data_IF_258661786339
#
_entry.id   IF_258661786339
#
_cell.length_a   1.000
_cell.length_b   1.000
_cell.length_c   1.000
_cell.angle_alpha   90.00
_cell.angle_beta   90.00
_cell.angle_gamma   90.00
#
_symmetry.space_group_name_H-M   'P 1'
#
loop_
_entity.id
_entity.type
_entity.pdbx_description
1 polymer ?
#
# COMPACT_ATOMS: atom_id res chain seq x y z
N UNK A 1 -37.09 16.06 1.78
CA UNK A 1 -36.09 15.38 2.13
C UNK A 1 -36.27 13.72 0.98
N UNK A 2 -37.05 13.42 0.52
CA UNK A 2 -37.50 12.45 -0.38
C UNK A 2 -38.01 13.54 -2.04
N UNK A 3 -38.38 14.54 -2.35
CA UNK A 3 -38.16 15.42 -3.55
C UNK A 3 -36.88 15.71 -3.79
N UNK A 4 -35.42 16.14 -2.71
CA UNK A 4 -34.15 16.03 -3.33
C UNK A 4 -33.31 14.69 -3.69
N UNK A 5 -34.04 14.26 -2.97
CA UNK A 5 -33.66 12.65 -3.36
C UNK A 5 -34.20 12.28 -5.24
N UNK A 6 -35.24 12.46 -4.99
CA UNK A 6 -36.27 12.70 -6.66
C UNK A 6 -35.25 12.97 -7.80
N UNK A 7 -34.82 14.48 -7.26
CA UNK A 7 -34.13 15.30 -7.86
C UNK A 7 -32.33 14.59 -8.29
N UNK A 8 -32.34 13.93 -7.28
CA UNK A 8 -30.82 13.64 -7.36
C UNK A 8 -30.69 12.11 -8.51
N UNK A 9 -31.91 11.49 -8.10
CA UNK A 9 -32.05 9.96 -8.86
C UNK A 9 -32.20 10.28 -10.56
N UNK A 10 -32.41 11.59 -10.59
CA UNK A 10 -32.65 11.66 -12.19
C UNK A 10 -31.52 12.14 -12.60
N UNK A 11 -30.83 13.01 -11.66
CA UNK A 11 -29.43 13.51 -12.17
C UNK A 11 -27.88 12.40 -12.13
N UNK A 12 -28.46 11.33 -11.57
CA UNK A 12 -27.66 9.78 -11.54
C UNK A 12 -27.70 9.55 -12.97
N UNK A 13 -28.86 9.51 -13.78
CA UNK A 13 -29.25 8.99 -14.93
C UNK A 13 -28.10 9.36 -16.06
N UNK A 14 -28.06 11.00 -15.93
CA UNK A 14 -27.18 11.64 -16.53
C UNK A 14 -26.14 11.46 -16.73
N UNK A 15 -25.49 11.19 -15.27
CA UNK A 15 -24.35 10.81 -14.73
C UNK A 15 -23.65 9.58 -15.38
N UNK A 16 -24.59 8.80 -15.45
CA UNK A 16 -24.20 7.33 -15.49
C UNK A 16 -23.77 6.87 -17.24
N UNK A 17 -25.10 7.86 -17.93
CA UNK A 17 -24.96 8.19 -19.34
C UNK A 17 -24.23 8.57 -19.63
N UNK A 18 -23.39 9.29 -19.24
CA UNK A 18 -22.24 10.02 -19.85
C UNK A 18 -21.01 9.43 -19.43
N UNK A 19 -21.21 8.83 -18.08
CA UNK A 19 -19.52 7.59 -17.76
C UNK A 19 -19.59 6.45 -18.87
N UNK A 20 -20.79 5.90 -19.04
CA UNK A 20 -21.01 5.03 -20.05
C UNK A 20 -20.38 5.62 -21.78
N UNK A 21 -20.47 7.01 -22.03
CA UNK A 21 -20.24 7.51 -23.32
C UNK A 21 -18.52 7.90 -23.03
N UNK A 22 -18.03 7.92 -22.23
CA UNK A 22 -16.81 7.99 -21.61
C UNK A 22 -15.91 6.72 -22.01
N UNK A 23 -16.16 5.98 -21.34
CA UNK A 23 -15.95 4.73 -21.11
C UNK A 23 -15.57 3.66 -22.69
N UNK A 24 -17.01 3.97 -23.79
CA UNK A 24 -16.78 3.72 -25.41
C UNK A 24 -15.57 4.64 -25.70
N UNK A 25 -15.46 5.52 -25.66
CA UNK A 25 -14.44 6.73 -26.37
C UNK A 25 -13.61 6.39 -25.96
N UNK A 26 -13.16 6.03 -24.93
CA UNK A 26 -11.58 5.39 -23.91
C UNK A 26 -11.13 4.23 -24.67
N UNK A 27 -12.40 3.39 -24.60
CA UNK A 27 -12.09 2.19 -25.27
C UNK A 27 -11.74 1.64 -26.36
N UNK A 28 -12.18 2.95 -27.56
CA UNK A 28 -11.45 3.38 -28.83
C UNK A 28 -10.03 4.02 -28.62
N UNK A 29 -9.61 4.82 -28.19
CA UNK A 29 -8.21 5.65 -27.99
C UNK A 29 -7.62 4.80 -27.44
N UNK A 30 -8.03 4.26 -25.93
CA UNK A 30 -6.52 3.21 -25.29
C UNK A 30 -7.18 1.49 -25.50
N UNK A 31 -7.08 0.87 -26.75
CA UNK A 31 -7.30 -0.43 -26.54
C UNK A 31 -6.26 -1.07 -25.72
N UNK A 32 -5.05 -0.81 -25.13
CA UNK A 32 -4.18 -0.85 -24.00
C UNK A 32 -5.33 -1.59 -22.57
N UNK A 33 -5.87 -0.63 -22.29
CA UNK A 33 -6.73 -0.85 -21.12
C UNK A 33 -8.16 -1.46 -21.30
N UNK A 34 -8.47 -2.29 -22.33
CA UNK A 34 -9.42 -3.13 -22.47
C UNK A 34 -10.30 -3.67 -21.45
N UNK A 35 -9.05 -4.38 -20.52
CA UNK A 35 -9.61 -5.40 -19.75
C UNK A 35 -10.39 -4.63 -18.50
N UNK A 36 -9.50 -3.04 -18.38
CA UNK A 36 -10.31 -2.22 -16.83
C UNK A 36 -11.39 -2.08 -17.93
N UNK A 37 -11.52 -0.95 -19.30
CA UNK A 37 -12.75 -1.02 -19.40
C UNK A 37 -13.50 -2.08 -19.35
N UNK A 38 -13.68 -2.58 -19.38
CA UNK A 38 -14.66 -4.16 -19.68
C UNK A 38 -15.58 -3.81 -18.22
N UNK A 39 -14.15 -4.09 -17.26
CA UNK A 39 -15.10 -4.44 -15.58
C UNK A 39 -15.79 -3.16 -15.36
N UNK A 40 -14.94 -1.76 -15.66
CA UNK A 40 -15.92 -0.43 -15.48
C UNK A 40 -17.51 -0.67 -16.31
N UNK A 41 -17.44 -0.99 -17.00
CA UNK A 41 -18.73 -1.41 -17.79
C UNK A 41 -19.29 -2.06 -17.08
N UNK A 42 -18.90 -3.29 -16.25
CA UNK A 42 -19.53 -4.37 -15.57
C UNK A 42 -19.75 -3.54 -14.23
N UNK A 43 -19.23 -3.13 -13.61
CA UNK A 43 -19.52 -2.42 -12.26
C UNK A 43 -20.70 -1.18 -12.59
N UNK A 44 -20.34 -0.23 -13.77
CA UNK A 44 -21.88 0.33 -14.72
C UNK A 44 -22.82 -0.41 -14.74
N UNK A 45 -22.95 -1.30 -15.40
CA UNK A 45 -24.22 -2.53 -15.67
C UNK A 45 -24.84 -2.24 -13.85
N UNK A 46 -24.51 -3.18 -13.40
CA UNK A 46 -24.44 -3.16 -11.71
C UNK A 46 -25.40 -1.64 -11.26
N UNK A 47 -24.68 -0.80 -11.27
CA UNK A 47 -24.91 0.38 -10.93
C UNK A 47 -26.29 0.82 -11.41
N UNK A 48 -26.11 0.53 -13.31
CA UNK A 48 -27.07 1.08 -13.49
C UNK A 48 -28.44 0.14 -12.97
N UNK A 49 -28.82 -1.23 -12.50
CA UNK A 49 -29.63 -2.04 -12.36
C UNK A 49 -29.63 -1.52 -10.54
N UNK A 50 -29.32 -0.96 -9.89
CA UNK A 50 -29.43 -0.27 -8.18
C UNK A 50 -29.95 0.70 -8.84
N UNK A 51 -29.71 2.04 -9.47
CA UNK A 51 -30.25 2.90 -9.98
C UNK A 51 -31.99 2.54 -10.42
N UNK A 52 -32.18 1.62 -11.43
CA UNK A 52 -33.16 1.47 -11.38
C UNK A 52 -34.40 0.91 -10.35
N UNK A 53 -33.59 0.10 -9.43
CA UNK A 53 -34.27 -0.04 -7.82
C UNK A 53 -34.23 0.61 -7.18
N UNK A 54 -33.35 1.96 -7.15
CA UNK A 54 -33.40 3.25 -6.66
C UNK A 54 -35.04 4.05 -6.77
N UNK A 55 -35.21 3.98 -7.83
CA UNK A 55 -36.21 4.72 -8.58
C UNK A 55 -37.41 3.71 -8.57
N UNK A 56 -38.09 2.58 -8.25
CA UNK A 56 -38.74 2.40 -7.53
C UNK A 56 -38.98 2.09 -5.95
N UNK A 57 -37.87 2.17 -5.37
CA UNK A 57 -37.91 2.75 -3.51
C UNK A 57 -38.80 4.45 -3.90
N UNK A 58 -38.21 4.78 -4.07
CA UNK A 58 -38.57 6.64 -4.75
C UNK A 58 -39.84 6.65 -4.62
N UNK A 59 -40.51 5.65 -5.52
CA UNK A 59 -41.91 5.78 -6.38
C UNK A 59 -42.66 5.15 -4.95
N UNK A 60 -42.27 4.11 -4.13
CA UNK A 60 -43.09 3.82 -2.84
C UNK A 60 -42.84 4.25 -1.75
N UNK A 61 -42.13 5.49 -1.82
CA UNK A 61 -42.00 6.40 -0.81
C UNK A 61 -41.38 5.42 0.54
N UNK A 62 -40.20 4.58 -0.15
CA UNK A 62 -39.46 3.66 0.65
C UNK A 62 -38.51 4.07 1.69
N UNK A 63 -38.16 4.31 2.98
CA UNK A 63 -37.56 4.97 3.30
C UNK A 63 -35.24 4.32 2.92
N UNK A 64 -35.68 3.36 2.85
CA UNK A 64 -34.74 2.20 2.49
C UNK A 64 -33.55 3.21 1.38
N UNK A 65 -33.96 3.74 1.08
CA UNK A 65 -33.10 4.75 -0.49
C UNK A 65 -32.53 5.14 -0.18
N UNK A 66 -32.33 6.19 1.32
CA UNK A 66 -31.38 6.76 2.23
C UNK A 66 -30.12 6.13 2.27
N UNK A 67 -29.96 4.50 2.71
CA UNK A 67 -28.80 3.66 2.81
C UNK A 67 -28.06 3.33 1.72
N UNK A 68 -28.62 3.68 0.20
CA UNK A 68 -27.99 2.51 -0.27
C UNK A 68 -27.74 4.05 -1.44
N UNK A 69 -28.19 5.45 -1.35
CA UNK A 69 -27.24 6.41 -1.88
C UNK A 69 -25.83 6.43 -1.63
N UNK A 70 -24.75 6.02 -0.49
CA UNK A 70 -23.74 6.30 -0.59
C UNK A 70 -23.19 5.22 -1.79
N UNK A 71 -23.91 3.79 -1.46
CA UNK A 71 -22.79 2.85 -1.96
C UNK A 71 -22.94 3.56 -3.66
N UNK A 72 -24.33 3.91 -4.41
CA UNK A 72 -24.46 4.21 -5.25
C UNK A 72 -23.21 5.43 -5.96
N UNK A 73 -23.13 6.67 -4.77
CA UNK A 73 -22.31 7.37 -5.20
C UNK A 73 -21.16 7.19 -5.09
N UNK A 74 -20.41 5.97 -4.41
CA UNK A 74 -19.29 5.44 -4.20
C UNK A 74 -18.98 4.94 -5.94
N UNK A 75 -19.09 4.26 -6.18
CA UNK A 75 -19.07 4.28 -7.77
C UNK A 75 -18.71 5.43 -8.20
N UNK A 76 -19.69 6.66 -8.84
CA UNK A 76 -19.74 7.63 -9.56
C UNK A 76 -18.43 8.25 -8.92
N UNK A 77 -18.19 8.91 -7.91
CA UNK A 77 -17.14 9.43 -7.27
C UNK A 77 -15.43 8.28 -7.90
N UNK A 78 -15.83 7.43 -7.58
CA UNK A 78 -14.92 6.55 -8.08
C UNK A 78 -14.80 6.76 -9.65
N UNK A 79 -15.13 6.35 -10.09
CA UNK A 79 -15.36 6.31 -12.11
C UNK A 79 -15.24 8.16 -12.40
N UNK A 80 -15.77 9.16 -12.01
CA UNK A 80 -15.85 10.26 -12.33
C UNK A 80 -14.56 10.98 -11.99
N UNK A 81 -13.80 10.29 -10.67
CA UNK A 81 -13.05 11.64 -9.72
C UNK A 81 -11.72 11.01 -10.21
N UNK A 82 -11.86 9.25 -10.14
CA UNK A 82 -10.43 9.29 -9.91
C UNK A 82 -9.80 7.97 -11.64
N UNK A 83 -10.74 7.04 -11.97
CA UNK A 83 -10.63 6.30 -13.30
C UNK A 83 -10.29 7.24 -14.86
N UNK A 84 -11.63 7.90 -15.05
CA UNK A 84 -12.38 8.58 -16.08
C UNK A 84 -10.99 9.69 -16.46
N UNK A 85 -10.65 10.29 -15.41
CA UNK A 85 -9.33 11.62 -15.54
C UNK A 85 -7.72 10.76 -16.00
N UNK A 86 -7.70 9.55 -14.98
CA UNK A 86 -6.22 8.92 -15.24
C UNK A 86 -6.49 8.37 -16.80
N UNK A 87 -7.29 7.66 -17.16
CA UNK A 87 -7.70 6.80 -18.53
C UNK A 87 -7.57 8.34 -19.30
N UNK A 88 -8.24 9.13 -18.97
CA UNK A 88 -8.26 10.23 -20.39
C UNK A 88 -6.64 11.05 -20.58
N UNK A 89 -5.83 10.93 -19.09
CA UNK A 89 -4.84 12.16 -19.25
C UNK A 89 -3.41 11.17 -19.20
N UNK A 90 -3.70 10.07 -19.29
CA UNK A 90 -2.51 9.06 -19.17
C UNK A 90 -1.70 9.39 -20.08
N UNK A 91 -0.34 10.18 -19.61
CA UNK A 91 1.03 10.74 -20.37
C UNK A 91 2.18 9.29 -20.08
N UNK A 92 2.97 9.75 -20.94
CA UNK A 92 4.05 8.53 -20.83
C UNK A 92 4.72 8.16 -19.92
N UNK A 93 4.67 9.02 -19.14
CA UNK A 93 5.44 9.19 -17.39
C UNK A 93 4.29 7.87 -16.64
N UNK A 94 3.08 7.94 -17.27
CA UNK A 94 2.38 7.40 -16.45
C UNK A 94 2.06 5.57 -17.00
N UNK A 95 2.54 5.85 -18.59
CA UNK A 95 2.62 4.42 -19.23
C UNK A 95 3.96 3.67 -18.77
N UNK A 96 4.93 4.42 -18.25
CA UNK A 96 6.35 3.87 -17.84
C UNK A 96 5.85 3.53 -16.68
N UNK A 97 5.47 4.00 -15.56
CA UNK A 97 5.61 3.63 -13.95
C UNK A 97 4.65 2.66 -14.19
N UNK A 98 2.67 2.54 -14.93
CA UNK A 98 2.35 1.81 -15.16
C UNK A 98 3.19 0.21 -15.60
N UNK A 99 3.76 0.07 -16.61
CA UNK A 99 4.33 -0.75 -17.36
C UNK A 99 5.48 -1.36 -16.05
N UNK A 100 6.48 -0.66 -15.32
CA UNK A 100 7.17 -1.04 -14.43
C UNK A 100 6.34 -1.21 -13.55
N UNK A 101 5.70 -1.37 -12.43
CA UNK A 101 4.78 -2.00 -11.65
C UNK A 101 3.82 -2.72 -11.75
N UNK A 102 3.22 -3.42 -12.93
CA UNK A 102 3.13 -3.89 -13.63
C UNK A 102 3.53 -5.29 -13.57
N UNK A 103 4.46 -4.95 -14.26
CA UNK A 103 6.10 -6.57 -14.30
C UNK A 103 6.39 -6.55 -12.84
N UNK A 104 6.88 -5.56 -11.97
CA UNK A 104 7.16 -5.61 -10.72
C UNK A 104 5.83 -6.83 -9.69
N UNK A 105 4.88 -5.88 -9.59
CA UNK A 105 3.75 -6.84 -9.13
C UNK A 105 3.87 -8.50 -9.98
N UNK A 106 3.87 -8.75 -10.91
CA UNK A 106 4.05 -10.22 -11.50
C UNK A 106 5.14 -10.88 -10.82
N UNK A 107 6.38 -10.23 -10.72
CA UNK A 107 7.26 -11.03 -9.81
C UNK A 107 7.34 -10.92 -8.68
N UNK A 108 6.47 -10.61 -7.78
CA UNK A 108 5.65 -11.02 -6.50
C UNK A 108 5.25 -11.79 -6.21
N UNK A 109 4.46 -12.13 -7.68
CA UNK A 109 3.23 -13.09 -7.39
C UNK A 109 1.61 -13.10 -7.56
N UNK A 110 2.13 -11.85 -8.02
CA UNK A 110 0.03 -10.93 -8.12
C UNK A 110 -0.15 -11.26 -9.05
N UNK A 111 -0.28 -12.66 -9.54
CA UNK A 111 -0.93 -13.16 -11.15
C UNK A 111 -2.32 -12.70 -11.15
N UNK A 112 -3.35 -12.43 -10.25
CA UNK A 112 -4.46 -11.58 -10.79
C UNK A 112 -4.75 -10.26 -10.94
N UNK A 113 -3.68 -9.39 -11.29
CA UNK A 113 -3.58 -8.08 -11.55
C UNK A 113 -3.42 -8.49 -12.82
N UNK A 114 -4.46 -7.91 -13.77
CA UNK A 114 -4.34 -8.00 -14.89
C UNK A 114 -4.01 -6.58 -15.52
N UNK A 115 -3.95 -5.70 -15.20
CA UNK A 115 -3.94 -4.27 -15.45
C UNK A 115 -4.13 -3.87 -14.24
N UNK A 116 -3.32 -1.85 -14.52
CA UNK A 116 -3.10 -1.18 -13.37
C UNK A 116 -3.44 -0.08 -14.18
N UNK A 117 -4.02 0.69 -13.65
CA UNK A 117 -4.21 1.98 -14.21
C UNK A 117 -2.51 3.48 -13.12
N UNK A 118 -2.24 4.21 -13.77
CA UNK A 118 -0.99 5.34 -12.71
C UNK A 118 -1.65 6.59 -13.39
N UNK A 119 -1.85 6.95 -12.11
CA UNK A 119 -1.76 8.82 -12.19
C UNK A 119 -0.15 9.37 -11.41
N UNK A 120 -0.08 10.33 -11.98
CA UNK A 120 1.23 10.83 -11.44
C UNK A 120 0.80 12.70 -11.43
N UNK A 121 -0.08 12.66 -9.90
CA UNK A 121 -0.59 13.67 -10.07
C UNK A 121 -0.37 13.79 -8.14
N UNK A 122 -0.59 12.46 -7.63
CA UNK A 122 -0.67 12.63 -6.03
C UNK A 122 0.34 13.45 -5.57
N UNK A 123 -0.26 13.41 -3.88
CA UNK A 123 0.94 14.18 -3.28
C UNK A 123 1.62 13.17 -2.29
N UNK A 124 1.00 11.83 -1.91
CA UNK A 124 1.17 10.64 -1.43
C UNK A 124 0.99 9.76 -2.52
N UNK A 125 1.75 8.89 -2.04
CA UNK A 125 1.33 7.19 -2.79
C UNK A 125 -0.02 6.88 -2.54
N UNK A 126 -1.09 6.35 -3.28
CA UNK A 126 -2.37 5.65 -2.72
C UNK A 126 -3.03 5.06 -3.71
N UNK A 127 -3.69 4.33 -2.72
CA UNK A 127 -3.85 2.58 -3.63
C UNK A 127 -5.71 2.81 -3.90
N UNK A 128 -6.38 2.78 -4.98
CA UNK A 128 -8.21 2.90 -5.26
C UNK A 128 -8.47 1.86 -4.95
N UNK A 129 -9.57 2.15 -4.46
CA UNK A 129 -10.51 1.21 -3.78
C UNK A 129 -11.85 0.44 -4.69
N UNK A 130 -11.13 0.42 -5.94
CA UNK A 130 -12.41 -0.10 -7.25
C UNK A 130 -12.03 -1.98 -6.95
N UNK A 131 -11.10 -2.15 -7.22
CA UNK A 131 -10.73 -4.06 -7.56
C UNK A 131 -9.51 -4.18 -7.11
N UNK A 132 -9.38 -5.87 -6.74
CA UNK A 132 -7.95 -5.97 -6.37
C UNK A 132 -7.55 -6.54 -7.69
N UNK A 133 -8.32 -6.64 -8.78
CA UNK A 133 -7.81 -7.22 -9.99
C UNK A 133 -7.48 -5.62 -10.99
N UNK A 134 -7.55 -4.55 -10.98
CA UNK A 134 -7.56 -3.42 -11.90
C UNK A 134 -7.52 -2.29 -10.80
N UNK A 135 -6.31 -2.49 -9.81
CA UNK A 135 -6.05 -1.13 -9.05
C UNK A 135 -6.10 0.11 -10.06
N UNK A 136 -5.86 0.92 -9.25
CA UNK A 136 -5.37 2.54 -9.69
C UNK A 136 -4.53 2.82 -8.42
N UNK A 137 -3.31 3.51 -9.28
CA UNK A 137 -2.46 3.59 -8.29
C UNK A 137 -1.89 5.24 -9.04
N UNK A 138 -2.50 6.19 -7.63
CA UNK A 138 -2.25 7.66 -7.46
C UNK A 138 -0.30 7.97 -6.83
N UNK A 139 0.40 8.42 -7.66
CA UNK A 139 1.55 8.30 -7.30
C UNK A 139 2.63 9.83 -7.41
N UNK A 140 2.84 10.00 -6.45
CA UNK A 140 4.18 11.80 -6.69
C UNK A 140 4.43 11.60 -7.96
N UNK A 141 4.48 12.63 -8.50
CA UNK A 141 5.50 12.82 -9.80
C UNK A 141 6.93 12.12 -9.90
N UNK A 142 7.58 12.37 -8.66
CA UNK A 142 8.88 12.33 -8.30
C UNK A 142 9.19 10.48 -8.54
N UNK A 143 8.37 9.43 -8.47
CA UNK A 143 8.41 8.19 -8.75
C UNK A 143 8.46 7.88 -10.16
N UNK A 144 8.06 8.69 -11.21
CA UNK A 144 8.68 8.72 -12.50
C UNK A 144 10.19 9.11 -12.65
N UNK A 145 10.69 9.44 -11.73
CA UNK A 145 12.32 9.89 -11.83
C UNK A 145 12.91 9.55 -10.78
N UNK A 146 12.86 8.83 -9.85
CA UNK A 146 13.50 8.75 -8.70
C UNK A 146 13.45 7.18 -7.80
N UNK A 147 14.16 6.68 -8.00
CA UNK A 147 14.42 5.07 -7.15
C UNK A 147 13.97 5.08 -5.69
N UNK A 148 14.42 6.31 -5.39
CA UNK A 148 14.42 6.31 -3.92
C UNK A 148 12.73 6.25 -2.54
N UNK A 149 12.55 6.78 -4.04
CA UNK A 149 10.78 6.91 -3.31
C UNK A 149 10.24 5.36 -3.93
N UNK A 150 9.96 4.76 -5.36
CA UNK A 150 9.52 3.61 -5.71
C UNK A 150 9.32 2.45 -4.39
N UNK A 151 10.15 2.41 -3.74
CA UNK A 151 10.11 1.10 -2.43
C UNK A 151 9.07 1.38 -1.65
N UNK A 152 8.22 2.81 -1.60
CA UNK A 152 6.82 2.90 -1.09
C UNK A 152 5.65 2.13 -1.77
N UNK A 153 6.15 1.83 -2.91
CA UNK A 153 4.64 1.42 -3.87
C UNK A 153 4.30 -0.03 -4.00
N UNK A 154 5.44 -0.60 -3.10
CA UNK A 154 5.57 -2.04 -2.79
C UNK A 154 4.62 -2.24 -1.78
N UNK A 155 4.59 -1.15 -0.46
CA UNK A 155 3.70 -0.98 0.60
C UNK A 155 2.13 -1.27 -0.36
N UNK A 156 2.11 -0.24 -1.24
CA UNK A 156 0.68 -0.51 -1.80
C UNK A 156 0.72 -1.33 -2.50
N UNK A 157 1.86 -2.23 -2.95
CA UNK A 157 1.29 -3.90 -3.23
C UNK A 157 0.38 -4.62 -2.18
N UNK A 158 1.07 -4.71 -0.98
CA UNK A 158 0.22 -4.89 0.34
C UNK A 158 -1.12 -4.51 0.53
N UNK A 159 -1.61 -3.51 0.36
CA UNK A 159 -2.86 -3.24 0.18
C UNK A 159 -3.98 -3.82 -0.88
N UNK A 160 -3.15 -4.09 -1.65
CA UNK A 160 -3.74 -4.86 -2.99
C UNK A 160 -4.04 -6.63 -2.46
N UNK A 161 -3.32 -7.26 -2.08
CA UNK A 161 -3.04 -8.63 -0.95
C UNK A 161 -3.78 -8.51 -0.20
N UNK A 162 -3.68 -7.68 0.78
CA UNK A 162 -5.05 -7.60 1.89
C UNK A 162 -6.42 -7.53 1.50
N UNK A 163 -6.51 -7.09 0.38
CA UNK A 163 -7.93 -6.90 -0.03
C UNK A 163 -8.43 -8.15 -1.02
N UNK A 164 -7.53 -8.62 -1.92
CA UNK A 164 -7.75 -10.01 -2.39
C UNK A 164 -7.85 -10.97 -1.26
N UNK A 165 -7.25 -10.94 -0.27
CA UNK A 165 -6.85 -12.21 0.88
C UNK A 165 -7.31 -11.59 2.07
N UNK A 166 -8.76 -10.80 2.39
CA UNK A 166 -9.24 -10.53 4.03
C UNK A 166 -9.12 -11.44 5.37
N UNK A 167 -9.12 -12.54 4.76
CA UNK A 167 -8.17 -13.35 6.25
C UNK A 167 -7.09 -13.40 6.67
N UNK A 168 -5.95 -12.31 5.71
CA UNK A 168 -4.68 -11.98 6.49
C UNK A 168 -5.22 -10.89 7.79
N UNK A 169 -6.38 -10.03 7.77
CA UNK A 169 -6.15 -8.93 8.38
C UNK A 169 -6.89 -9.83 9.70
N UNK A 170 -8.10 -10.91 9.41
CA UNK A 170 -8.65 -11.79 10.38
C UNK A 170 -7.52 -12.47 11.01
N UNK A 171 -6.17 -12.79 10.70
CA UNK A 171 -5.80 -13.59 11.27
C UNK A 171 -4.57 -12.54 12.31
N UNK A 172 -4.11 -11.29 11.99
CA UNK A 172 -3.90 -10.54 12.50
C UNK A 172 -4.59 -10.02 14.02
N UNK A 173 -5.49 -9.61 13.38
CA UNK A 173 -7.03 -9.27 14.72
C UNK A 173 -6.68 -10.45 15.71
N UNK A 174 -6.52 -11.67 15.40
CA UNK A 174 -6.85 -12.42 16.40
C UNK A 174 -5.51 -12.98 17.26
N UNK A 175 -4.65 -12.36 16.74
CA UNK A 175 -2.84 -12.49 17.05
C UNK A 175 -2.66 -11.23 17.59
N UNK A 176 -3.16 -10.03 17.85
CA UNK A 176 -3.78 -8.90 18.33
C UNK A 176 -3.81 -9.15 19.64
N UNK A 177 -5.54 -9.71 19.54
CA UNK A 177 -6.61 -10.02 21.02
C UNK A 177 -5.83 -10.60 21.98
N UNK A 178 -5.00 -11.86 21.16
CA UNK A 178 -4.74 -12.76 21.92
C UNK A 178 -3.50 -12.02 23.05
N UNK A 179 -2.85 -11.43 22.07
CA UNK A 179 -1.28 -10.61 23.22
C UNK A 179 -2.04 -10.02 24.26
N UNK A 180 -3.00 -9.35 24.00
CA UNK A 180 -3.93 -8.00 24.98
C UNK A 180 -4.58 -8.82 26.05
N UNK A 181 -5.13 -9.90 25.71
CA UNK A 181 -6.16 -11.13 26.45
C UNK A 181 -4.96 -11.78 27.31
N UNK A 182 -3.85 -12.15 26.79
CA UNK A 182 -2.63 -12.31 28.02
C UNK A 182 -2.02 -11.25 28.67
N UNK A 183 -1.95 -9.99 28.18
CA UNK A 183 -1.49 -8.96 29.43
C UNK A 183 -2.71 -8.77 30.24
N UNK A 184 -4.09 -8.92 30.19
CA UNK A 184 -5.22 -8.53 30.95
C UNK A 184 -5.16 -9.79 31.87
N UNK A 185 -4.78 -10.98 31.66
CA UNK A 185 -4.87 -12.37 32.71
C UNK A 185 -3.87 -12.33 33.41
N UNK A 186 -2.23 -11.31 33.32
CA UNK A 186 -1.45 -11.69 34.41
C UNK A 186 -2.00 -9.76 35.01
N UNK A 187 -2.60 -9.43 34.54
CA UNK A 187 -3.10 -8.33 35.26
C UNK A 187 -4.13 -8.73 36.63
N UNK A 188 -4.72 -9.45 36.18
CA UNK A 188 -5.14 -10.44 37.74
C UNK A 188 -4.58 -10.44 38.90
N UNK A 189 -3.44 -10.73 38.47
CA UNK A 189 -2.36 -10.87 39.72
C UNK A 189 -2.68 -9.42 40.90
N UNK A 190 -2.85 -8.27 39.87
CA UNK A 190 -2.43 -7.20 40.88
C UNK A 190 -3.82 -6.34 42.03
N UNK A 191 -2.93 -5.53 42.81
CA UNK A 191 -3.90 -4.94 43.65
C UNK A 191 -4.66 -4.18 42.85
N UNK A 192 -6.43 -3.99 43.26
CA UNK A 192 -7.41 -3.87 42.69
C UNK A 192 -7.52 -2.67 41.89
N UNK A 193 -6.88 -1.02 42.46
CA UNK A 193 -6.84 -0.16 42.19
C UNK A 193 -5.74 0.09 41.16
N UNK A 194 -4.63 -0.74 41.13
CA UNK A 194 -3.65 -0.69 39.95
C UNK A 194 -4.13 -1.56 39.13
N UNK A 195 -4.71 -2.68 38.78
CA UNK A 195 -5.07 -3.46 37.96
C UNK A 195 -6.12 -2.51 37.36
N UNK A 196 -7.45 -1.82 37.80
CA UNK A 196 -8.41 -1.43 37.47
C UNK A 196 -7.47 -0.05 36.02
N UNK A 197 -6.51 0.61 36.55
CA UNK A 197 -5.81 1.57 35.63
C UNK A 197 -5.12 0.90 35.10
N UNK A 198 -4.07 -0.76 34.82
CA UNK A 198 -3.83 -1.23 33.98
C UNK A 198 -4.70 -1.59 32.89
N UNK A 199 -5.65 -2.20 33.57
CA UNK A 199 -6.86 -2.89 32.49
C UNK A 199 -7.53 -2.06 31.71
N UNK A 200 -7.34 -0.71 32.09
CA UNK A 200 -7.93 0.75 31.22
C UNK A 200 -6.56 0.74 30.26
N UNK A 201 -5.55 0.95 30.79
CA UNK A 201 -4.19 1.30 29.40
C UNK A 201 -4.34 0.17 28.36
N UNK A 202 -4.24 -1.31 29.08
CA UNK A 202 -4.45 -2.68 28.03
C UNK A 202 -6.19 -2.45 27.29
N UNK A 203 -7.06 -2.00 27.47
CA UNK A 203 -8.21 -2.03 26.56
C UNK A 203 -7.94 -0.70 25.66
N UNK A 204 -7.20 0.35 25.68
CA UNK A 204 -7.16 1.37 24.80
C UNK A 204 -6.08 0.87 24.18
N UNK A 205 -4.90 0.24 24.45
CA UNK A 205 -3.92 -0.44 23.78
C UNK A 205 -4.69 -1.32 22.49
N UNK A 206 -5.50 -2.15 23.05
CA UNK A 206 -6.00 -3.04 21.88
C UNK A 206 -6.67 -2.45 21.10
N UNK A 207 -7.59 -1.38 21.75
CA UNK A 207 -8.27 -0.42 20.71
C UNK A 207 -7.56 0.19 19.61
N UNK A 208 -6.42 0.73 20.22
CA UNK A 208 -4.98 1.69 19.09
C UNK A 208 -5.26 0.46 18.33
N UNK A 209 -5.44 -0.83 18.14
CA UNK A 209 -4.47 -1.73 16.99
C UNK A 209 -5.44 -2.05 16.69
N UNK A 210 -6.60 -1.61 15.39
CA UNK A 210 -7.35 -1.16 14.70
C UNK A 210 -6.93 -1.77 13.44
N UNK A 211 -8.33 -2.39 12.18
CA UNK A 211 -8.30 -2.98 11.32
C UNK A 211 -7.18 -2.77 10.32
N UNK A 212 -7.38 -1.18 10.21
CA UNK A 212 -6.57 -0.23 9.01
C UNK A 212 -4.96 -0.34 10.06
N UNK A 213 -4.74 -0.13 11.28
CA UNK A 213 -3.40 -0.06 11.45
C UNK A 213 -2.72 -1.33 11.71
N UNK A 214 -2.99 -2.37 11.59
CA UNK A 214 -2.86 -3.52 11.63
C UNK A 214 -2.96 -4.07 9.81
N UNK A 215 -3.80 -3.30 8.56
CA UNK A 215 -3.26 -3.24 7.63
C UNK A 215 -2.14 -2.65 7.07
N UNK A 216 -1.92 -1.48 7.54
CA UNK A 216 -0.53 -0.73 7.55
C UNK A 216 0.39 -1.40 7.69
N UNK A 217 0.78 -1.93 8.99
CA UNK A 217 1.61 -2.90 9.31
C UNK A 217 2.10 -4.15 8.26
N UNK A 218 0.99 -4.71 7.80
CA UNK A 218 0.81 -5.73 7.23
C UNK A 218 1.06 -5.49 6.01
N UNK A 219 1.25 -4.63 5.04
CA UNK A 219 1.50 -3.87 3.67
C UNK A 219 3.17 -3.24 3.86
N UNK A 220 3.97 -2.75 5.16
CA UNK A 220 4.85 -2.83 5.11
C UNK A 220 5.67 -3.93 5.58
N UNK A 221 5.35 -4.75 6.12
CA UNK A 221 5.98 -6.28 6.24
C UNK A 221 6.01 -7.03 4.95
N UNK A 222 4.79 -6.99 3.90
CA UNK A 222 4.67 -7.58 3.17
C UNK A 222 5.73 -6.81 1.86
N UNK A 223 5.90 -5.54 1.88
CA UNK A 223 7.08 -5.00 1.28
C UNK A 223 8.02 -5.41 1.21
N UNK A 224 8.31 -5.31 2.46
CA UNK A 224 9.89 -5.69 3.14
C UNK A 224 10.08 -7.05 2.18
N UNK A 225 9.01 -7.79 2.53
CA UNK A 225 9.33 -9.50 1.96
C UNK A 225 9.67 -9.76 0.61
N UNK A 226 8.89 -8.88 -0.21
CA UNK A 226 8.91 -8.86 -1.81
C UNK A 226 10.07 -8.24 -2.25
N UNK A 227 10.36 -6.85 -1.66
CA UNK A 227 10.94 -6.26 -2.56
C UNK A 227 12.61 -5.54 -1.41
N UNK A 228 12.52 -6.39 -0.06
CA UNK A 228 14.13 -6.39 0.54
C UNK A 228 14.48 -5.14 1.62
N UNK A 229 15.66 -5.17 1.42
CA UNK A 229 16.16 -4.55 2.08
C UNK A 229 15.98 -2.63 1.60
N UNK A 230 15.99 -2.41 0.22
CA UNK A 230 15.51 -1.13 -0.57
C UNK A 230 13.60 -0.56 0.07
N UNK A 231 13.07 -1.47 0.59
CA UNK A 231 11.82 -0.54 1.63
C UNK A 231 12.01 -0.73 2.96
N UNK A 232 12.88 -1.31 3.46
CA UNK A 232 13.51 -0.87 5.06
C UNK A 232 13.68 0.01 4.41
N UNK A 233 15.08 0.36 3.68
CA UNK A 233 15.74 2.31 4.05
C UNK A 233 14.74 3.31 3.83
N UNK A 234 13.62 2.68 2.94
CA UNK A 234 12.71 3.75 2.21
C UNK A 234 11.80 4.02 3.93
N UNK A 235 11.60 3.29 4.40
CA UNK A 235 10.60 3.11 5.59
C UNK A 235 11.55 4.75 6.57
N UNK A 236 13.32 4.00 7.02
CA UNK A 236 13.93 4.84 7.51
C UNK A 236 14.07 6.47 6.93
N UNK A 237 14.03 6.23 6.20
CA UNK A 237 14.48 7.99 5.17
C UNK A 237 12.83 8.46 5.22
N UNK A 238 11.58 8.44 5.78
CA UNK A 238 10.33 8.61 5.34
C UNK A 238 10.39 8.77 6.78
N UNK A 239 10.24 8.02 8.13
CA UNK A 239 10.79 8.24 9.45
C UNK A 239 11.60 9.62 9.62
N UNK A 240 12.80 9.91 8.94
CA UNK A 240 13.95 10.89 9.14
C UNK A 240 13.13 12.27 8.63
N UNK A 241 12.51 12.19 7.21
CA UNK A 241 11.95 13.33 6.85
C UNK A 241 10.58 13.77 7.64
N UNK A 242 10.20 13.02 8.09
CA UNK A 242 9.01 13.66 9.36
C UNK A 242 9.21 14.46 10.69
N UNK A 243 8.87 15.37 10.62
CA UNK A 243 8.76 16.35 12.24
C UNK A 243 8.18 15.95 13.23
N UNK A 244 7.84 14.63 13.31
CA UNK A 244 6.76 13.66 14.20
C UNK A 244 8.09 12.87 14.76
N UNK A 245 7.82 12.76 16.21
CA UNK A 245 8.55 11.55 17.21
C UNK A 245 8.25 10.32 16.55
N UNK A 246 8.99 9.68 16.66
CA UNK A 246 9.18 8.00 16.26
C UNK A 246 8.43 7.51 17.12
N UNK A 247 8.20 7.45 18.57
CA UNK A 247 7.48 7.20 19.20
C UNK A 247 6.10 7.34 19.72
N UNK A 248 5.48 8.71 18.65
CA UNK A 248 4.71 9.20 18.91
C UNK A 248 3.61 8.45 18.49
N UNK A 249 2.63 8.13 19.20
CA UNK A 249 1.20 6.94 19.15
C UNK A 249 0.10 8.66 19.16
N UNK A 250 -0.62 8.12 17.83
CA UNK A 250 -1.47 9.20 17.29
C UNK A 250 -2.98 8.12 16.58
N UNK A 251 -3.43 8.61 18.00
CA UNK A 251 -5.44 7.65 17.90
C UNK A 251 -6.11 8.42 16.62
N UNK A 252 -5.19 9.52 15.57
CA UNK A 252 -6.14 10.39 14.29
C UNK A 252 -5.00 9.40 13.38
N UNK A 253 -4.48 8.61 13.71
CA UNK A 253 -3.25 8.36 12.34
C UNK A 253 -3.58 6.75 11.89
N UNK A 254 -4.23 6.69 11.00
CA UNK A 254 -3.96 4.98 10.53
C UNK A 254 -2.88 4.33 10.17
N UNK A 255 -1.72 5.20 10.27
CA UNK A 255 -0.52 4.20 10.34
C UNK A 255 -0.20 3.94 12.12
N UNK A 256 0.97 2.75 12.08
CA UNK A 256 1.32 2.84 13.10
C UNK A 256 2.66 4.03 13.65
N UNK A 257 3.43 4.36 14.96
CA UNK A 257 4.40 4.96 14.47
C UNK A 257 5.42 4.06 14.22
N UNK A 258 6.40 5.36 13.49
CA UNK A 258 7.54 5.17 12.51
C UNK A 258 8.67 3.87 13.35
N UNK A 259 8.91 4.02 14.88
CA UNK A 259 9.91 3.32 15.21
C UNK A 259 9.42 1.72 14.80
N UNK A 260 7.84 1.21 15.09
CA UNK A 260 7.15 0.29 15.07
C UNK A 260 7.16 -0.51 14.42
N UNK A 261 6.86 0.47 12.37
CA UNK A 261 7.03 0.14 11.08
C UNK A 261 8.33 -0.25 11.12
N UNK A 262 9.07 0.43 11.48
CA UNK A 262 10.61 0.82 11.10
C UNK A 262 11.41 -1.17 11.34
N UNK A 263 11.16 -0.80 13.11
CA UNK A 263 11.01 -2.36 13.82
C UNK A 263 10.33 -3.58 13.06
N UNK A 264 9.63 -3.12 12.36
CA UNK A 264 8.69 -4.44 11.76
C UNK A 264 9.52 -5.29 10.37
N UNK A 265 9.68 -4.00 9.59
CA UNK A 265 10.40 -3.93 8.49
C UNK A 265 12.04 -5.03 8.86
N UNK A 266 12.69 -4.72 9.65
CA UNK A 266 13.78 -5.11 10.50
C UNK A 266 13.58 -6.49 10.94
N UNK A 267 13.05 -6.52 11.46
CA UNK A 267 12.42 -7.96 12.00
C UNK A 267 11.90 -8.86 10.66
N UNK A 268 11.53 -8.58 10.05
CA UNK A 268 10.97 -9.47 8.55
C UNK A 268 12.48 -9.04 7.80
N UNK A 269 13.08 -8.62 7.81
CA UNK A 269 14.53 -9.03 6.97
C UNK A 269 15.29 -10.52 7.33
N UNK A 270 15.37 -10.20 9.00
CA UNK A 270 15.86 -10.60 9.82
C UNK A 270 15.55 -12.61 9.70
N UNK A 271 14.20 -12.80 9.18
CA UNK A 271 13.49 -13.48 9.22
C UNK A 271 13.57 -14.50 7.96
N UNK A 272 13.71 -13.58 6.82
CA UNK A 272 13.44 -13.78 5.53
C UNK A 272 15.66 -13.93 4.46
N UNK A 273 16.02 -12.51 5.34
CA UNK A 273 16.92 -12.50 4.24
C UNK A 273 18.51 -12.75 5.26
N UNK A 274 19.20 -13.11 4.66
CA UNK A 274 20.19 -13.13 5.22
C UNK A 274 21.43 -11.78 5.22
N UNK A 275 22.11 -11.60 6.81
CA UNK A 275 22.79 -10.36 6.80
C UNK A 275 23.68 -9.50 6.20
N UNK A 276 22.84 -8.81 5.24
CA UNK A 276 23.55 -7.67 4.58
C UNK A 276 24.01 -6.68 4.96
N UNK A 277 25.52 -6.33 4.98
CA UNK A 277 26.10 -5.35 5.68
C UNK A 277 25.16 -3.65 5.25
N UNK A 278 24.69 -3.91 4.31
CA UNK A 278 23.66 -2.36 4.63
C UNK A 278 23.07 -2.30 5.20
N UNK A 279 21.92 -3.58 5.61
CA UNK A 279 20.57 -3.73 6.55
C UNK A 279 21.34 -3.24 7.83
N UNK A 280 22.98 -3.95 8.27
CA UNK A 280 23.65 -3.12 9.77
C UNK A 280 23.69 -1.94 9.45
N UNK A 281 23.76 -1.13 8.25
CA UNK A 281 24.59 0.76 8.13
C UNK A 281 22.98 1.31 8.42
N UNK A 282 21.85 0.69 8.28
CA UNK A 282 20.98 1.42 7.94
C UNK A 282 20.03 1.41 9.54
N UNK A 283 20.11 -0.10 10.27
CA UNK A 283 19.91 -0.46 11.50
C UNK A 283 21.07 0.43 12.66
N UNK A 284 21.80 0.32 11.92
CA UNK A 284 23.30 1.73 13.33
C UNK A 284 22.60 3.07 13.02
N UNK A 285 22.41 3.81 11.92
CA UNK A 285 21.82 4.94 11.58
C UNK A 285 20.25 5.34 12.29
N UNK A 286 19.89 3.71 12.24
CA UNK A 286 18.46 4.14 12.78
C UNK A 286 18.08 4.15 14.12
N UNK A 287 19.35 3.51 15.06
CA UNK A 287 19.22 3.44 16.64
C UNK A 287 19.82 4.81 16.84
N UNK A 288 20.87 4.91 15.89
CA UNK A 288 21.37 6.67 16.80
C UNK A 288 20.22 7.86 16.45
N UNK A 289 19.41 7.55 15.62
CA UNK A 289 18.39 8.43 15.66
C UNK A 289 17.29 7.92 16.65
N UNK A 290 16.93 7.28 16.91
CA UNK A 290 16.24 6.77 17.92
C UNK A 290 16.60 6.83 19.47
N UNK A 291 17.71 6.90 19.42
CA UNK A 291 18.45 7.06 21.20
C UNK A 291 18.57 8.84 21.41
N UNK A 292 18.11 9.33 20.35
CA UNK A 292 17.38 10.99 20.26
C UNK A 292 16.46 11.16 20.19
N UNK A 293 15.67 10.02 20.29
CA UNK A 293 14.22 10.36 20.95
C UNK A 293 13.29 9.82 22.02
N UNK A 294 12.34 10.48 22.22
CA UNK A 294 11.43 10.02 24.30
C UNK A 294 11.10 9.02 23.29
N UNK A 295 10.99 7.89 23.81
CA UNK A 295 10.97 6.19 24.13
C UNK A 295 9.66 6.52 25.45
N UNK A 296 8.53 6.65 24.88
CA UNK A 296 7.31 6.18 26.24
C UNK A 296 7.06 5.37 26.94
N UNK A 297 6.24 4.87 27.74
CA UNK A 297 5.57 3.88 28.58
C UNK A 297 4.29 3.50 27.39
N UNK A 298 3.70 4.63 27.01
CA UNK A 298 2.57 4.20 25.90
C UNK A 298 2.90 3.81 24.91
N UNK A 299 3.83 3.73 23.99
CA UNK A 299 4.34 3.29 23.13
C UNK A 299 5.18 1.52 23.42
N UNK A 300 5.21 1.49 24.55
CA UNK A 300 5.79 0.47 24.82
C UNK A 300 4.60 -0.56 25.30
N UNK A 301 3.58 -0.14 25.88
CA UNK A 301 2.69 -0.89 26.05
C UNK A 301 1.59 -1.01 24.36
N UNK A 302 1.74 -0.23 23.63
CA UNK A 302 0.96 -0.45 22.21
C UNK A 302 2.02 -0.98 21.12
N UNK A 303 3.35 -1.22 21.18
CA UNK A 303 3.84 -1.72 20.28
C UNK A 303 5.22 -2.24 20.63
N UNK A 304 4.44 -2.85 21.79
CA UNK A 304 5.57 -3.72 22.84
C UNK A 304 6.47 -4.82 21.69
N UNK A 305 7.71 -4.95 21.64
CA UNK A 305 8.73 -5.73 20.41
C UNK A 305 8.13 -7.03 20.86
N UNK A 306 7.57 -7.95 21.59
CA UNK A 306 6.58 -8.66 21.60
C UNK A 306 5.67 -9.04 20.74
N UNK A 307 4.70 -8.25 20.90
CA UNK A 307 3.59 -8.27 19.53
C UNK A 307 3.78 -7.75 18.26
N UNK A 308 5.04 -6.70 18.01
CA UNK A 308 5.56 -6.99 16.39
C UNK A 308 6.03 -8.16 16.31
N UNK A 309 6.73 -8.52 17.16
CA UNK A 309 7.37 -10.09 16.75
C UNK A 309 6.62 -10.95 16.30
N UNK A 310 5.14 -11.10 17.03
CA UNK A 310 4.09 -11.95 16.73
C UNK A 310 3.59 -11.16 15.47
N UNK A 311 3.15 -10.15 15.24
CA UNK A 311 2.46 -9.66 14.16
C UNK A 311 3.36 -9.97 12.89
N UNK A 312 4.86 -9.63 12.81
CA UNK A 312 5.51 -10.13 11.77
C UNK A 312 6.11 -11.58 11.57
N UNK A 313 5.93 -12.47 12.50
CA UNK A 313 5.84 -13.98 12.21
C UNK A 313 4.87 -14.77 11.37
N UNK A 314 3.23 -13.86 12.24
CA UNK A 314 1.76 -14.09 11.53
C UNK A 314 1.83 -13.44 10.37
N UNK A 315 2.23 -12.47 10.07
CA UNK A 315 2.49 -11.90 8.71
C UNK A 315 3.16 -12.54 7.55
N UNK A 316 4.36 -12.61 7.84
CA UNK A 316 5.30 -13.59 6.88
C UNK A 316 4.71 -14.95 7.09
N UNK A 317 3.90 -15.86 7.87
CA UNK A 317 3.50 -17.25 7.85
C UNK A 317 2.21 -16.76 6.87
N UNK A 318 1.46 -16.19 6.61
CA UNK A 318 0.47 -15.59 6.18
C UNK A 318 0.62 -15.51 4.87
N UNK A 319 1.79 -14.58 4.10
CA UNK A 319 2.12 -14.53 3.05
C UNK A 319 2.74 -16.05 2.60
N UNK A 320 3.48 -16.87 3.55
CA UNK A 320 3.76 -18.06 2.72
C UNK A 320 2.46 -18.98 2.19
N UNK A 321 1.85 -19.39 3.12
CA UNK A 321 0.55 -20.13 3.32
C UNK A 321 -0.31 -19.28 2.29
N UNK A 322 -0.98 -18.21 1.95
CA UNK A 322 -2.02 -17.62 1.42
C UNK A 322 -1.67 -17.39 -0.20
N UNK A 323 -0.39 -17.00 -0.45
CA UNK A 323 0.08 -16.69 -1.27
C UNK A 323 1.40 -17.32 -2.10
N UNK A 324 1.02 -18.47 -2.47
CA UNK A 324 2.37 -19.45 -2.92
C UNK A 324 3.14 -18.83 -4.02
N UNK A 325 2.57 -18.23 -4.34
CA UNK A 325 3.21 -17.16 -5.97
C UNK A 325 4.01 -16.26 -5.18
N UNK A 326 3.65 -15.46 -3.96
CA UNK A 326 5.00 -14.46 -3.29
C UNK A 326 6.50 -15.29 -3.43
N UNK A 327 7.19 -14.43 -3.60
CA UNK A 327 8.98 -14.71 -3.48
C UNK A 327 9.49 -13.75 -2.70
N UNK A 328 10.13 -14.37 -1.50
CA UNK A 328 10.46 -13.05 -0.82
C UNK A 328 11.55 -12.67 -1.66
N UNK A 329 12.34 -11.20 -1.29
CA UNK A 329 13.62 -11.34 -2.36
C UNK A 329 15.14 -11.84 -1.38
N UNK A 330 15.79 -12.44 -2.35
CA UNK A 330 16.64 -13.20 -1.94
C UNK A 330 18.21 -13.06 -2.68
N UNK A 331 18.00 -11.90 -3.32
CA UNK A 331 19.06 -11.69 -4.38
C UNK A 331 20.34 -11.07 -3.90
N UNK A 332 21.10 -11.76 -3.51
CA UNK A 332 22.54 -11.41 -3.10
C UNK A 332 22.92 -9.60 -3.73
N UNK A 333 23.60 -9.12 -2.78
CA UNK A 333 23.57 -7.77 -3.02
C UNK A 333 25.10 -7.81 -3.75
N UNK A 334 25.29 -7.81 -4.98
CA UNK A 334 26.30 -7.58 -6.04
C UNK A 334 27.80 -7.04 -5.06
N UNK A 335 28.97 -7.28 -5.28
CA UNK A 335 30.27 -6.47 -4.76
C UNK A 335 30.13 -5.30 -5.56
N UNK A 336 30.90 -4.45 -5.05
CA UNK A 336 30.61 -2.89 -5.63
C UNK A 336 31.33 -2.55 -6.69
N UNK A 337 32.20 -3.41 -7.51
CA UNK A 337 32.34 -3.59 -9.10
C UNK A 337 30.86 -3.75 -9.69
N UNK A 338 30.50 -4.43 -9.50
CA UNK A 338 29.16 -4.66 -10.71
C UNK A 338 28.22 -3.77 -10.07
N UNK A 339 28.08 -3.25 -8.89
CA UNK A 339 27.02 -2.15 -8.33
C UNK A 339 26.36 -1.55 -9.58
N UNK A 340 27.13 -1.42 -10.13
CA UNK A 340 26.63 -0.29 -11.66
C UNK A 340 26.18 -0.63 -12.48
N UNK A 341 26.32 -2.22 -12.60
CA UNK A 341 25.76 -3.35 -13.98
C UNK A 341 24.39 -3.48 -13.36
N UNK A 342 23.88 -3.24 -14.52
CA UNK A 342 22.32 -3.21 -14.43
C UNK A 342 22.20 -4.74 -15.70
N UNK A 343 21.78 -6.06 -15.37
CA UNK A 343 21.12 -6.67 -16.07
C UNK A 343 19.78 -6.77 -16.90
N UNK A 344 19.65 -6.86 -18.25
CA UNK A 344 18.35 -7.31 -19.08
C UNK A 344 17.14 -8.03 -18.18
N UNK A 345 17.51 -8.83 -17.68
CA UNK A 345 16.66 -9.80 -16.90
C UNK A 345 16.48 -9.31 -15.58
N UNK A 346 17.12 -7.96 -14.93
CA UNK A 346 16.58 -7.61 -13.30
C UNK A 346 15.22 -7.48 -13.12
N UNK A 347 14.91 -7.59 -11.86
CA UNK A 347 13.68 -7.12 -11.05
C UNK A 347 13.86 -5.86 -10.78
N UNK A 348 12.57 -5.00 -10.61
CA UNK A 348 12.33 -4.04 -10.13
C UNK A 348 13.04 -3.94 -8.45
N UNK A 349 12.61 -4.72 -7.96
CA UNK A 349 13.16 -4.94 -6.75
C UNK A 349 15.05 -4.90 -6.30
N UNK A 350 15.48 -5.72 -7.37
CA UNK A 350 16.90 -5.80 -7.46
C UNK A 350 17.59 -4.22 -7.48
N UNK A 351 16.83 -3.74 -8.84
CA UNK A 351 17.40 -2.26 -8.96
C UNK A 351 17.32 -1.16 -8.03
N UNK A 352 16.41 -1.16 -7.26
CA UNK A 352 15.79 -0.57 -5.64
C UNK A 352 17.02 -1.02 -4.84
N UNK A 353 16.98 -2.37 -4.46
CA UNK A 353 18.18 -2.50 -3.66
C UNK A 353 19.60 -2.15 -4.25
N UNK A 354 20.21 -2.46 -5.21
CA UNK A 354 21.76 -1.69 -5.76
C UNK A 354 20.86 -0.08 -5.41
N UNK A 355 20.37 0.41 -5.73
CA UNK A 355 20.46 1.88 -5.70
C UNK A 355 20.72 2.08 -3.95
N UNK A 356 20.07 1.76 -2.94
CA UNK A 356 20.07 1.78 -2.27
C UNK A 356 21.39 1.52 -1.90
N UNK A 357 22.20 0.43 -2.12
CA UNK A 357 23.56 0.17 -1.40
C UNK A 357 24.49 1.27 -2.40
N UNK A 358 24.36 2.14 -3.29
CA UNK A 358 25.28 2.96 -4.08
C UNK A 358 24.76 3.95 -3.09
N UNK A 359 23.79 4.63 -2.49
CA UNK A 359 23.38 5.51 -1.90
C UNK A 359 24.18 5.68 -0.60
N UNK A 360 24.14 4.38 -0.04
CA UNK A 360 24.63 4.40 1.82
C UNK A 360 26.27 4.32 1.72
N UNK A 361 27.17 3.59 0.28
CA UNK A 361 28.01 3.49 -0.10
C UNK A 361 28.91 4.68 -0.66
N UNK A 362 28.13 4.52 -1.80
CA UNK A 362 28.96 6.32 -2.82
C UNK A 362 27.63 7.17 -2.96
N UNK A 363 27.70 8.01 -2.43
CA UNK A 363 26.22 8.69 -2.00
C UNK A 363 26.46 9.64 -3.43
N UNK A 364 27.89 10.00 -3.73
CA UNK A 364 27.91 11.09 -4.66
C UNK A 364 28.15 10.16 -6.48
N UNK A 365 27.99 9.03 -6.56
CA UNK A 365 27.89 8.47 -7.60
C UNK A 365 26.51 8.51 -8.13
N UNK A 366 25.38 8.45 -7.02
CA UNK A 366 23.76 7.64 -6.79
C UNK A 366 23.19 8.48 -7.84
N UNK A 367 23.43 9.68 -7.81
CA UNK A 367 22.66 10.49 -9.12
C UNK A 367 22.22 10.29 -10.88
N UNK A 368 23.92 9.83 -11.06
CA UNK A 368 24.68 8.73 -12.46
C UNK A 368 24.24 8.04 -12.48
N UNK A 369 24.53 7.27 -11.38
CA UNK A 369 24.03 5.85 -11.73
C UNK A 369 22.56 5.84 -12.04
N UNK A 370 21.50 6.55 -10.96
CA UNK A 370 20.42 6.84 -11.15
C UNK A 370 19.76 6.98 -12.56
N UNK A 371 20.34 8.15 -12.92
CA UNK A 371 20.25 8.67 -14.29
C UNK A 371 20.74 7.55 -15.59
N UNK A 372 21.43 7.07 -15.49
CA UNK A 372 21.64 5.66 -16.29
C UNK A 372 21.13 4.82 -16.43
N UNK A 373 20.54 3.84 -15.30
CA UNK A 373 19.92 2.98 -14.94
C UNK A 373 18.05 3.08 -15.49
N UNK A 374 17.71 4.56 -15.30
CA UNK A 374 15.98 5.25 -15.94
C UNK A 374 16.09 4.85 -16.98
N UNK A 375 17.51 5.34 -17.90
CA UNK A 375 17.25 5.70 -19.51
C UNK A 375 17.39 3.59 -19.77
N UNK A 376 18.32 2.99 -19.48
CA UNK A 376 18.54 1.86 -19.94
C UNK A 376 16.90 0.83 -19.45
N UNK A 377 16.62 1.10 -18.53
CA UNK A 377 14.58 0.66 -17.86
C UNK A 377 13.98 1.31 -18.91
N UNK A 378 13.82 2.26 -19.54
CA UNK A 378 12.94 2.88 -20.16
C UNK A 378 13.09 2.21 -21.94
N UNK A 379 14.51 2.02 -21.99
CA UNK A 379 15.24 1.17 -23.25
C UNK A 379 14.65 -0.76 -23.49
N UNK A 380 14.44 -1.23 -22.07
CA UNK A 380 13.88 -2.41 -21.76
C UNK A 380 12.83 -2.79 -21.94
N UNK A 381 11.68 -1.64 -21.77
CA UNK A 381 10.78 -2.05 -21.49
C UNK A 381 9.77 -1.31 -22.95
N UNK A 382 10.56 -1.27 -23.82
CA UNK A 382 10.49 -0.81 -25.35
C UNK A 382 8.75 0.10 -25.12
N UNK A 383 9.42 1.26 -24.45
CA UNK A 383 8.52 2.55 -25.09
C UNK A 383 9.11 3.12 -26.31
N UNK A 384 8.65 2.66 -27.24
CA UNK A 384 9.01 2.57 -28.40
C UNK A 384 8.36 4.26 -28.77
N UNK A 385 8.82 5.37 -28.23
CA UNK A 385 8.50 6.74 -28.35
C UNK A 385 8.60 6.49 -30.06
N UNK A 386 7.70 6.17 -30.64
CA UNK A 386 7.18 6.74 -31.78
C UNK A 386 6.39 8.05 -31.59
N UNK A 387 7.43 9.34 -31.56
CA UNK A 387 7.04 10.87 -31.37
C UNK A 387 6.60 10.65 -32.91
#
# INVERSE_FOLDING_TARGET
VLEYIRAKVVDYAIILSWIEQELQDIELRRPEHHSLIVRLQSELAETKDLHNYLIELVKADDGSVLSLIPVFESFIVLATSYYLPALQKEGEADRFLRQLLLAAMKQCGLNWIEDIVVQLDGQHATFSRLSAETPLILAPPQHAVSFLDMPGLYHEFGHNVSRKLPRIVDILTVAVSEHFADLLRNADSLISKIRDERNLAINNALEYWNIERQNELFCDIFATFVCGPAHYISCIDMALRSDRDSFHVDDEDVHPPFSARVYACYKSLNLIYSHEPIVVMAQNAWKGYEDMQRRNGEFDLICSETLLDCLVGTAIRCIRELLPGAKYYSTPLPCDEELEHIPEEMSLADILNRGAKILFTYPERYADWEKKTFKKIKSLYRLDLNI
#
